data_IF_098549627865
#
_entry.id   IF_098549627865
#
_cell.length_a   1.000
_cell.length_b   1.000
_cell.length_c   1.000
_cell.angle_alpha   90.00
_cell.angle_beta   90.00
_cell.angle_gamma   90.00
#
_symmetry.space_group_name_H-M   'P 1'
#
loop_
_entity.id
_entity.type
_entity.pdbx_description
1 polymer ?
#
# COMPACT_ATOMS: atom_id res chain seq x y z
N UNK A 1 5.15 35.23 9.12
CA UNK A 1 5.37 33.47 9.59
C UNK A 1 4.16 32.51 8.71
N UNK A 2 4.92 31.99 8.11
CA UNK A 2 4.38 30.69 7.18
C UNK A 2 3.64 29.78 7.74
N UNK A 3 2.37 29.88 8.10
CA UNK A 3 1.57 28.51 8.50
C UNK A 3 2.21 27.29 7.71
N UNK A 4 2.49 26.30 8.18
CA UNK A 4 2.75 25.03 7.75
C UNK A 4 1.60 24.73 7.00
N UNK A 5 1.91 24.78 5.49
CA UNK A 5 0.61 24.49 4.37
C UNK A 5 -0.10 23.46 4.89
N UNK A 6 -1.03 22.85 5.11
CA UNK A 6 -1.47 21.87 5.59
C UNK A 6 -1.61 20.69 4.82
N UNK A 7 -0.47 19.71 4.36
CA UNK A 7 -0.20 18.82 3.55
C UNK A 7 -1.03 17.77 2.99
N UNK A 8 -2.13 18.14 2.77
CA UNK A 8 -2.94 17.16 2.16
C UNK A 8 -2.45 15.45 2.35
N UNK A 9 -3.52 15.36 3.23
CA UNK A 9 -3.11 13.21 3.64
C UNK A 9 -3.70 12.23 3.38
N UNK A 10 -3.39 11.61 2.54
CA UNK A 10 -4.47 10.56 2.17
C UNK A 10 -4.08 9.31 2.15
N UNK A 11 -5.41 8.47 2.90
CA UNK A 11 -5.10 6.65 2.95
C UNK A 11 -5.29 6.39 1.87
N UNK A 12 -4.27 5.42 1.50
CA UNK A 12 -5.50 4.43 0.09
C UNK A 12 -5.04 2.52 0.82
N UNK A 13 -6.49 1.94 0.56
CA UNK A 13 -6.92 1.02 1.02
C UNK A 13 -7.11 0.36 -0.11
N UNK A 14 -6.38 0.07 -0.85
CA UNK A 14 -6.18 -1.48 -1.92
C UNK A 14 -7.20 -2.61 -1.74
N UNK A 15 -7.92 -2.90 -2.79
CA UNK A 15 -8.44 -4.26 -2.27
C UNK A 15 -6.96 -5.42 -2.62
N UNK A 16 -7.00 -6.32 -1.90
CA UNK A 16 -5.88 -7.49 -2.20
C UNK A 16 -5.48 -8.05 -2.94
N UNK A 17 -5.71 -7.75 -4.34
CA UNK A 17 -5.53 -8.30 -5.43
C UNK A 17 -4.76 -7.82 -6.44
N UNK A 18 -3.92 -8.68 -7.15
CA UNK A 18 -2.90 -7.61 -7.72
C UNK A 18 -3.14 -6.85 -8.48
N UNK A 19 -4.48 -7.20 -9.46
CA UNK A 19 -5.14 -6.22 -10.50
C UNK A 19 -5.40 -4.75 -9.52
N UNK A 20 -5.43 -4.85 -8.43
CA UNK A 20 -5.70 -3.40 -7.76
C UNK A 20 -5.05 -2.72 -6.81
N UNK A 21 -4.27 -3.85 -6.47
CA UNK A 21 -2.63 -2.96 -6.12
C UNK A 21 -1.99 -2.38 -6.85
N UNK A 22 -1.60 -2.74 -7.93
CA UNK A 22 -0.92 -2.04 -8.98
C UNK A 22 -1.06 -0.91 -8.87
N UNK A 23 -2.68 -0.56 -10.12
CA UNK A 23 -2.78 0.99 -10.17
C UNK A 23 -2.74 1.69 -9.08
N UNK A 24 -3.57 1.15 -7.77
CA UNK A 24 -3.56 1.90 -6.05
C UNK A 24 -1.89 2.12 -5.99
N UNK A 25 -0.46 1.76 -6.12
CA UNK A 25 0.38 1.96 -5.81
C UNK A 25 0.70 3.38 -7.11
N UNK A 26 0.50 3.38 -8.30
CA UNK A 26 0.34 3.91 -9.41
C UNK A 26 -0.20 5.46 -9.09
N UNK A 27 -1.34 5.72 -8.43
CA UNK A 27 -2.27 6.46 -7.67
C UNK A 27 -1.53 7.55 -6.89
N UNK A 28 -0.84 6.34 -5.89
CA UNK A 28 -0.04 6.82 -4.62
C UNK A 28 1.39 7.56 -5.03
N UNK A 29 2.00 7.26 -6.41
CA UNK A 29 2.90 8.11 -7.03
C UNK A 29 2.45 9.06 -7.30
N UNK A 30 1.08 9.29 -8.10
CA UNK A 30 0.61 10.21 -9.07
C UNK A 30 0.26 11.65 -8.09
N UNK A 31 -0.22 11.23 -6.64
CA UNK A 31 -0.85 11.65 -6.05
C UNK A 31 0.64 12.30 -4.98
N UNK A 32 1.67 12.04 -4.74
CA UNK A 32 2.67 11.99 -4.06
C UNK A 32 3.34 13.06 -4.53
N UNK A 33 3.85 12.58 -5.96
CA UNK A 33 4.60 14.20 -7.10
C UNK A 33 3.94 15.28 -6.78
N UNK A 34 2.67 15.29 -6.54
CA UNK A 34 2.01 16.96 -6.49
C UNK A 34 1.91 17.38 -4.91
N UNK A 35 3.30 16.47 -4.16
CA UNK A 35 3.04 16.95 -2.57
C UNK A 35 2.05 16.73 -1.57
N UNK A 36 1.31 15.80 -1.82
CA UNK A 36 0.72 15.15 -1.49
C UNK A 36 1.37 13.95 -0.37
N UNK A 37 0.84 14.11 0.76
CA UNK A 37 1.24 12.69 1.46
C UNK A 37 1.05 11.59 1.62
N UNK A 38 1.08 10.05 1.29
CA UNK A 38 0.06 9.09 1.38
C UNK A 38 0.21 7.98 2.26
N UNK A 39 -0.34 7.16 2.90
CA UNK A 39 -0.23 5.79 3.45
C UNK A 39 -1.24 4.79 2.42
N UNK A 40 -0.39 4.12 1.83
CA UNK A 40 -0.65 2.25 1.90
C UNK A 40 -0.75 1.87 2.79
N UNK A 41 -2.68 1.06 2.81
CA UNK A 41 -2.48 0.19 4.10
C UNK A 41 -2.42 -1.67 3.17
N UNK A 42 -2.01 -1.98 3.77
CA UNK A 42 -1.41 -3.60 3.39
C UNK A 42 -1.20 -4.70 4.23
N UNK A 43 -1.12 -5.96 3.50
CA UNK A 43 -0.56 -6.64 4.43
C UNK A 43 0.76 -7.23 4.52
N UNK A 44 1.34 -8.22 5.37
CA UNK A 44 2.38 -8.57 5.48
C UNK A 44 2.66 -8.96 4.48
N UNK A 45 2.54 -10.12 4.06
CA UNK A 45 2.15 -10.98 3.17
C UNK A 45 2.24 -9.84 1.05
N UNK A 46 1.48 -9.21 1.44
CA UNK A 46 1.18 -8.57 0.26
C UNK A 46 2.42 -7.19 0.16
N UNK A 47 2.85 -6.45 1.23
CA UNK A 47 3.77 -5.70 1.11
C UNK A 47 5.48 -6.33 0.66
N UNK A 48 5.41 -7.44 0.95
CA UNK A 48 6.98 -8.51 0.94
C UNK A 48 6.61 -8.22 -1.28
N UNK A 49 5.87 -8.41 -1.36
CA UNK A 49 5.17 -8.84 -2.68
C UNK A 49 4.97 -7.54 -3.70
N UNK A 50 4.78 -6.41 -3.01
CA UNK A 50 5.20 -5.09 -3.69
C UNK A 50 6.44 -4.19 -3.46
N UNK A 51 6.98 -4.60 -2.63
CA UNK A 51 8.19 -4.10 -2.29
C UNK A 51 8.91 -3.61 -2.78
N UNK A 52 9.28 -4.01 -4.17
CA UNK A 52 10.03 -3.72 -5.36
C UNK A 52 9.48 -2.01 -5.55
N UNK A 53 8.70 -2.33 -5.93
CA UNK A 53 7.66 -1.18 -6.64
C UNK A 53 7.38 0.26 -5.68
N UNK A 54 7.05 -0.16 -4.43
CA UNK A 54 6.95 0.51 -3.41
C UNK A 54 8.56 1.50 -2.75
N UNK A 55 9.41 0.40 -2.74
CA UNK A 55 10.88 1.24 -2.66
C UNK A 55 11.55 1.89 -3.76
N UNK A 56 11.00 1.45 -4.44
CA UNK A 56 11.19 2.38 -5.72
C UNK A 56 10.82 3.63 -5.60
N UNK A 57 9.13 3.85 -5.18
CA UNK A 57 8.62 5.41 -5.32
C UNK A 57 9.46 6.27 -4.07
N UNK A 58 9.52 5.44 -2.97
CA UNK A 58 10.07 5.81 -1.55
C UNK A 58 11.41 6.21 -2.16
N UNK A 59 12.51 5.72 -2.59
CA UNK A 59 13.45 6.17 -3.12
C UNK A 59 13.58 7.42 -4.12
N UNK A 60 12.56 7.20 -4.88
CA UNK A 60 12.72 8.48 -5.61
C UNK A 60 12.23 10.12 -4.88
N UNK A 61 12.55 10.17 -3.82
CA UNK A 61 11.58 11.43 -2.67
C UNK A 61 10.21 11.61 -2.16
N UNK A 62 9.38 10.58 -3.11
CA UNK A 62 7.89 10.59 -2.91
C UNK A 62 7.56 10.19 -1.39
N UNK A 63 6.84 11.15 -0.69
CA UNK A 63 6.13 10.67 0.80
C UNK A 63 5.15 9.63 0.79
N UNK A 64 5.79 8.69 0.62
CA UNK A 64 4.78 7.55 0.47
C UNK A 64 5.39 6.57 1.49
N UNK A 65 4.06 6.41 2.56
CA UNK A 65 4.26 5.54 4.01
C UNK A 65 3.27 4.29 3.44
N UNK A 66 4.03 3.16 4.08
CA UNK A 66 2.91 1.59 4.03
C UNK A 66 2.81 1.23 5.54
N UNK A 67 1.82 1.11 6.08
CA UNK A 67 1.06 0.52 6.95
C UNK A 67 0.83 -0.76 6.66
N UNK A 68 1.34 -1.77 8.21
CA UNK A 68 0.90 -3.68 7.90
C UNK A 68 -0.41 -3.77 8.76
N UNK A 69 -1.29 -3.73 7.98
CA UNK A 69 -2.56 -4.82 8.67
C UNK A 69 -2.22 -6.35 8.25
N UNK A 70 -2.54 -6.83 9.98
CA UNK A 70 -2.54 -7.92 10.17
C UNK A 70 -3.80 -8.73 9.47
N UNK A 71 -3.74 -9.50 8.76
CA UNK A 71 -5.20 -10.30 8.37
C UNK A 71 -5.35 -11.61 9.03
N UNK A 72 -6.76 -11.94 9.52
CA UNK A 72 -6.56 -13.06 10.20
C UNK A 72 -7.07 -14.29 9.58
N UNK A 73 -5.90 -14.58 9.25
CA UNK A 73 -5.92 -15.96 8.26
C UNK A 73 -6.69 -17.32 9.28
N UNK A 74 -5.83 -17.51 9.87
CA UNK A 74 -5.78 -18.39 10.99
C UNK A 74 -7.63 -18.28 11.30
N UNK A 75 -7.91 -17.44 11.77
CA UNK A 75 -9.44 -17.05 12.43
C UNK A 75 -10.57 -17.34 11.76
N UNK A 76 -10.37 -17.36 9.90
CA UNK A 76 -11.17 -17.34 8.89
C UNK A 76 -11.25 -18.37 8.23
N UNK A 77 -10.51 -19.72 8.74
CA UNK A 77 -10.42 -20.53 8.22
C UNK A 77 -9.29 -20.61 7.14
N UNK A 78 -8.69 -19.53 7.12
CA UNK A 78 -7.57 -20.10 6.00
C UNK A 78 -6.08 -20.27 6.11
N UNK A 79 -5.24 -20.69 5.52
CA UNK A 79 -4.02 -20.96 5.71
C UNK A 79 -3.23 -20.00 6.10
N UNK A 80 -2.16 -20.15 6.73
CA UNK A 80 -1.08 -18.74 7.39
C UNK A 80 -0.66 -17.90 5.56
N UNK A 81 -0.40 -17.18 5.25
CA UNK A 81 0.28 -16.41 3.78
C UNK A 81 -0.99 -16.13 3.32
N UNK A 82 -2.37 -16.87 3.16
CA UNK A 82 -3.59 -16.89 2.24
C UNK A 82 -3.95 -14.90 2.42
N UNK A 83 -3.35 -14.11 2.35
CA UNK A 83 -3.99 -13.03 2.47
C UNK A 83 -4.12 -12.06 0.81
N UNK A 84 -4.20 -12.76 0.09
CA UNK A 84 -4.50 -12.46 -1.18
C UNK A 84 -5.34 -13.35 -1.89
N UNK A 85 -6.23 -12.61 -2.83
CA UNK A 85 -7.00 -13.32 -3.56
C UNK A 85 -6.59 -14.09 -4.85
N UNK A 86 -5.50 -14.17 -5.17
CA UNK A 86 -4.82 -15.31 -5.74
C UNK A 86 -3.87 -16.60 -5.63
N UNK A 87 -4.20 -16.01 -4.24
CA UNK A 87 -3.26 -17.31 -3.52
C UNK A 87 -4.45 -18.79 -3.92
N UNK A 88 -5.63 -18.44 -4.00
CA UNK A 88 -6.82 -19.73 -4.06
C UNK A 88 -6.23 -20.01 -5.61
N UNK A 89 -5.48 -19.80 -6.51
CA UNK A 89 -5.55 -20.59 -7.55
C UNK A 89 -4.46 -21.18 -7.53
N UNK A 90 -3.36 -21.46 -6.45
CA UNK A 90 -2.42 -22.05 -6.70
C UNK A 90 -2.03 -22.96 -5.83
#
# INVERSE_FOLDING_TARGET
MATKENQPHFVLFPFMAQGHMIPMVDIARLLAKRGVLITILMTPHNSNRFKSVISRAIGSGLSIHVIHLKFPCVEVGLPEGYESLICFLT
#
